data_IF_284371445454
#
_entry.id   IF_284371445454
#
_cell.length_a   1.000
_cell.length_b   1.000
_cell.length_c   1.000
_cell.angle_alpha   90.00
_cell.angle_beta   90.00
_cell.angle_gamma   90.00
#
_symmetry.space_group_name_H-M   'P 1'
#
loop_
_entity.id
_entity.type
_entity.pdbx_description
1 polymer ?
#
# COMPACT_ATOMS: atom_id res chain seq x y z
N UNK A 1 -9.61 -64.37 -7.79
CA UNK A 1 -9.35 -62.72 -7.96
C UNK A 1 -8.76 -62.50 -9.53
N UNK A 2 -9.72 -62.13 -10.32
CA UNK A 2 -9.37 -62.03 -11.84
C UNK A 2 -8.03 -62.01 -12.68
N UNK A 3 -7.54 -62.55 -13.37
CA UNK A 3 -6.04 -62.14 -13.75
C UNK A 3 -5.76 -60.92 -14.02
N UNK A 4 -6.54 -60.54 -14.79
CA UNK A 4 -6.61 -59.19 -15.29
C UNK A 4 -6.44 -58.33 -13.88
N UNK A 5 -7.59 -58.12 -12.86
CA UNK A 5 -7.40 -57.22 -11.83
C UNK A 5 -5.77 -57.41 -10.92
N UNK A 6 -4.98 -58.55 -10.78
CA UNK A 6 -3.14 -58.44 -10.09
C UNK A 6 -2.59 -57.56 -11.52
N UNK A 7 -2.76 -57.39 -12.60
CA UNK A 7 -2.34 -56.91 -13.02
C UNK A 7 -2.67 -55.01 -13.25
N UNK A 8 -3.80 -55.11 -13.12
CA UNK A 8 -3.99 -53.59 -12.55
C UNK A 8 -3.48 -52.99 -11.38
N UNK A 9 -3.33 -53.75 -10.52
CA UNK A 9 -2.82 -53.37 -8.99
C UNK A 9 -1.58 -53.35 -9.02
N UNK A 10 -0.85 -54.02 -9.63
CA UNK A 10 1.03 -53.93 -10.51
C UNK A 10 1.25 -52.63 -10.31
N UNK A 11 0.35 -52.26 -11.82
CA UNK A 11 0.76 -50.85 -12.34
C UNK A 11 0.38 -49.78 -11.49
N UNK A 12 -0.68 -49.88 -10.44
CA UNK A 12 -1.21 -48.82 -10.11
C UNK A 12 0.18 -48.56 -8.81
N UNK A 13 0.26 -49.43 -8.52
CA UNK A 13 1.83 -49.64 -7.32
C UNK A 13 2.99 -49.06 -8.23
N UNK A 14 3.08 -49.45 -9.62
CA UNK A 14 4.51 -48.84 -9.90
C UNK A 14 4.58 -47.53 -10.11
N UNK A 15 3.35 -47.44 -10.87
CA UNK A 15 2.97 -46.02 -11.20
C UNK A 15 2.90 -44.85 -9.45
N UNK A 16 2.76 -45.59 -8.41
CA UNK A 16 2.64 -44.47 -7.53
C UNK A 16 4.12 -44.24 -6.50
N UNK A 17 5.00 -45.63 -7.10
CA UNK A 17 6.11 -45.59 -6.26
C UNK A 17 7.24 -44.54 -7.53
N UNK A 18 6.85 -44.96 -8.65
CA UNK A 18 7.73 -43.48 -9.77
C UNK A 18 7.24 -42.31 -9.36
N UNK A 19 6.28 -42.10 -8.97
CA UNK A 19 5.83 -40.33 -8.17
C UNK A 19 6.46 -40.13 -7.12
N UNK A 20 6.63 -41.25 -6.42
CA UNK A 20 6.91 -40.65 -4.95
C UNK A 20 8.28 -40.58 -5.06
N UNK A 21 9.14 -41.45 -5.82
CA UNK A 21 10.98 -41.68 -5.67
C UNK A 21 11.29 -40.14 -6.99
N UNK A 22 10.70 -39.88 -7.94
CA UNK A 22 10.53 -38.58 -8.65
C UNK A 22 10.38 -36.99 -8.27
N UNK A 23 8.73 -36.90 -7.53
CA UNK A 23 8.40 -36.40 -7.33
C UNK A 23 9.17 -35.40 -5.75
N UNK A 24 10.22 -35.91 -5.18
CA UNK A 24 10.54 -35.16 -4.20
C UNK A 24 12.51 -34.31 -4.60
N UNK A 25 12.65 -33.79 -5.87
CA UNK A 25 13.66 -33.73 -6.22
C UNK A 25 13.94 -32.11 -6.13
N UNK A 26 12.33 -31.72 -6.13
CA UNK A 26 12.64 -29.56 -6.55
C UNK A 26 12.10 -29.04 -5.12
N UNK A 27 12.72 -29.59 -4.04
CA UNK A 27 12.58 -28.66 -3.16
C UNK A 27 14.22 -28.60 -2.26
N UNK A 28 15.00 -28.39 -2.61
CA UNK A 28 16.07 -27.33 -1.81
C UNK A 28 17.37 -27.29 -2.57
N UNK A 29 16.79 -25.76 -2.68
CA UNK A 29 18.41 -24.94 -2.67
C UNK A 29 18.32 -23.52 -1.58
N UNK A 30 19.09 -24.06 -0.86
CA UNK A 30 19.62 -23.14 -0.02
C UNK A 30 20.95 -23.05 0.27
N UNK A 31 22.18 -22.14 -0.18
CA UNK A 31 23.10 -21.84 -0.12
C UNK A 31 23.55 -21.62 1.14
N UNK A 32 24.90 -23.30 1.33
CA UNK A 32 25.84 -23.06 2.44
C UNK A 32 26.60 -21.99 1.61
N UNK A 33 27.29 -21.20 2.24
CA UNK A 33 28.94 -20.39 2.53
C UNK A 33 29.43 -20.57 3.55
N UNK A 34 30.57 -21.59 3.40
CA UNK A 34 31.37 -22.15 4.74
C UNK A 34 32.75 -21.54 3.99
N UNK A 35 33.07 -20.75 4.85
CA UNK A 35 35.10 -20.94 5.20
C UNK A 35 35.14 -20.53 6.60
N UNK A 36 35.82 -21.64 7.02
CA UNK A 36 37.02 -21.69 7.80
C UNK A 36 38.50 -21.89 6.85
N UNK A 37 39.73 -20.80 7.08
CA UNK A 37 40.41 -21.37 8.27
C UNK A 37 41.44 -20.59 8.56
N UNK A 38 42.63 -19.67 8.78
CA UNK A 38 43.73 -20.16 9.28
C UNK A 38 43.81 -19.29 10.34
N UNK A 39 44.56 -20.06 11.56
CA UNK A 39 44.92 -19.38 13.04
C UNK A 39 46.58 -19.18 12.85
N UNK A 40 46.62 -17.90 13.79
CA UNK A 40 48.08 -18.18 14.42
C UNK A 40 48.40 -16.82 15.37
N UNK A 41 47.72 -16.84 16.72
CA UNK A 41 48.73 -17.19 17.93
C UNK A 41 49.55 -15.64 18.18
N UNK A 42 49.49 -14.96 19.28
CA UNK A 42 49.47 -15.85 20.66
C UNK A 42 49.60 -14.40 21.72
N UNK A 43 49.20 -14.83 23.09
CA UNK A 43 49.30 -13.95 24.26
C UNK A 43 48.57 -13.18 24.70
N UNK A 44 48.22 -12.85 25.79
CA UNK A 44 47.86 -12.19 27.23
C UNK A 44 48.71 -11.96 27.63
N UNK A 45 48.75 -11.28 29.30
CA UNK A 45 48.29 -10.96 29.89
C UNK A 45 48.17 -9.92 30.55
N UNK A 46 46.62 -9.39 31.12
CA UNK A 46 46.32 -8.95 32.34
C UNK A 46 46.65 -7.90 33.35
N UNK A 47 45.63 -7.35 33.94
CA UNK A 47 45.89 -6.84 35.29
C UNK A 47 46.38 -5.19 35.66
N UNK A 48 45.37 -3.78 35.86
CA UNK A 48 45.31 -2.98 36.59
C UNK A 48 46.01 -2.79 37.39
N UNK A 49 46.35 -1.19 38.23
CA UNK A 49 45.56 0.22 37.63
C UNK A 49 46.54 1.14 37.71
N UNK A 50 45.79 2.79 37.66
CA UNK A 50 46.02 3.86 38.02
C UNK A 50 47.38 4.07 38.75
N UNK A 51 48.32 5.21 38.60
CA UNK A 51 47.72 6.91 38.68
C UNK A 51 48.80 7.90 37.91
N UNK A 52 47.98 9.25 37.96
CA UNK A 52 48.57 10.59 37.68
C UNK A 52 49.76 10.59 36.89
N UNK A 53 49.56 11.70 35.60
CA UNK A 53 50.31 12.96 35.81
C UNK A 53 50.22 13.50 34.38
N UNK A 54 49.88 14.94 34.82
CA UNK A 54 49.76 16.37 33.54
C UNK A 54 51.05 15.89 32.66
N UNK A 55 50.59 16.25 31.17
CA UNK A 55 51.75 17.45 30.36
C UNK A 55 51.03 17.99 29.90
N UNK A 56 50.50 19.02 29.49
CA UNK A 56 49.85 19.89 28.38
C UNK A 56 51.11 19.96 27.13
N UNK A 57 50.89 19.81 26.26
CA UNK A 57 51.11 20.79 24.72
C UNK A 57 50.06 20.83 23.75
N UNK A 58 50.42 22.06 23.32
CA UNK A 58 49.45 22.67 22.58
C UNK A 58 48.83 22.26 21.17
N UNK A 59 47.39 22.92 20.83
CA UNK A 59 46.94 23.19 19.40
C UNK A 59 47.19 22.37 18.54
N UNK A 60 46.07 21.39 17.92
CA UNK A 60 45.68 21.72 16.45
C UNK A 60 44.13 21.91 16.62
N UNK A 61 43.94 23.43 16.46
CA UNK A 61 42.35 23.54 15.76
C UNK A 61 41.73 23.35 15.19
N UNK A 62 41.05 21.81 14.72
CA UNK A 62 40.16 21.67 13.83
C UNK A 62 39.22 21.60 14.10
N UNK A 63 38.41 22.78 13.59
CA UNK A 63 37.08 22.75 14.25
C UNK A 63 36.38 22.41 12.64
N UNK A 64 35.81 21.11 12.78
CA UNK A 64 34.69 20.22 11.91
C UNK A 64 34.08 21.00 12.34
N UNK A 65 32.80 21.57 11.21
CA UNK A 65 31.51 21.76 11.34
C UNK A 65 31.18 21.00 11.75
N UNK A 66 30.34 20.99 13.12
CA UNK A 66 29.18 20.41 13.67
C UNK A 66 28.43 20.88 12.42
N UNK A 67 27.85 19.31 12.05
CA UNK A 67 26.42 19.68 11.00
C UNK A 67 25.08 19.84 11.79
N UNK A 68 25.15 20.88 12.78
CA UNK A 68 24.06 21.05 13.07
C UNK A 68 22.38 20.49 12.45
N UNK A 69 21.98 19.77 12.76
CA UNK A 69 20.83 18.70 11.98
C UNK A 69 19.81 20.05 12.70
N UNK A 70 19.74 21.24 12.09
CA UNK A 70 18.16 21.97 12.93
C UNK A 70 16.95 20.90 12.63
N UNK A 71 16.50 20.00 13.64
CA UNK A 71 15.40 19.58 13.57
C UNK A 71 14.71 20.55 13.65
N UNK A 72 13.95 20.86 12.74
CA UNK A 72 12.71 21.66 12.32
C UNK A 72 11.65 21.59 13.42
N UNK A 73 11.12 22.19 14.12
CA UNK A 73 10.27 22.45 14.96
C UNK A 73 8.90 22.32 14.40
N UNK A 74 7.65 21.53 14.77
CA UNK A 74 6.34 21.16 14.44
C UNK A 74 5.34 22.57 13.64
N UNK A 75 5.90 23.79 14.34
CA UNK A 75 4.85 24.46 13.86
C UNK A 75 5.58 25.10 12.55
N UNK A 76 6.98 25.00 12.49
CA UNK A 76 7.30 25.34 11.10
C UNK A 76 7.25 24.22 10.07
N UNK A 77 6.73 23.09 10.15
CA UNK A 77 6.36 22.43 9.45
C UNK A 77 4.83 22.06 9.30
N UNK A 78 4.30 22.60 10.04
CA UNK A 78 2.99 22.69 9.76
C UNK A 78 2.67 23.95 8.69
N UNK A 79 2.96 25.06 9.00
CA UNK A 79 3.58 26.14 8.14
C UNK A 79 3.90 26.19 6.61
N UNK A 80 4.59 25.14 6.19
CA UNK A 80 5.35 24.75 5.06
C UNK A 80 3.96 23.34 4.60
N UNK A 81 3.77 23.02 5.21
CA UNK A 81 2.31 21.86 4.47
C UNK A 81 1.45 22.96 4.14
N UNK A 82 1.01 23.92 4.88
CA UNK A 82 -0.01 24.84 4.63
C UNK A 82 0.36 26.05 3.13
N UNK A 83 1.67 25.98 3.37
CA UNK A 83 1.65 26.93 1.86
C UNK A 83 1.21 25.43 0.73
N UNK A 84 1.95 24.27 0.86
CA UNK A 84 1.89 23.61 -0.19
C UNK A 84 0.64 23.25 -0.60
N UNK A 85 -0.56 23.00 0.33
CA UNK A 85 -1.49 22.53 0.20
C UNK A 85 -2.24 24.46 0.23
N UNK A 86 -2.14 25.19 -0.31
CA UNK A 86 -3.03 26.54 -0.56
C UNK A 86 -3.86 26.36 -1.73
N UNK A 87 -3.50 25.82 -2.84
CA UNK A 87 -4.12 25.21 -4.20
C UNK A 87 -4.71 23.72 -4.15
N UNK A 88 -5.77 23.47 -2.95
CA UNK A 88 -6.55 22.55 -2.97
C UNK A 88 -6.88 21.45 -3.88
N UNK A 89 -6.30 20.23 -3.81
CA UNK A 89 -7.10 19.56 -4.74
C UNK A 89 -8.02 18.42 -4.56
N UNK A 90 -8.50 17.87 -3.16
CA UNK A 90 -9.21 16.88 -3.03
C UNK A 90 -10.25 17.40 -1.86
N UNK A 91 -9.88 18.80 -1.10
CA UNK A 91 -10.92 18.99 0.11
C UNK A 91 -10.48 20.39 0.35
N UNK A 92 -11.03 21.01 0.95
CA UNK A 92 -10.52 22.66 1.66
C UNK A 92 -10.71 22.69 3.14
N UNK A 93 -10.37 20.98 3.72
CA UNK A 93 -10.56 20.93 4.72
C UNK A 93 -8.74 20.41 5.00
N UNK A 94 -7.93 21.19 5.61
CA UNK A 94 -6.45 20.97 5.39
C UNK A 94 -6.16 19.33 6.12
N UNK A 95 -6.78 18.77 7.10
CA UNK A 95 -6.82 17.48 7.39
C UNK A 95 -7.17 16.37 6.40
N UNK A 96 -7.89 16.67 5.40
CA UNK A 96 -8.77 15.82 4.51
C UNK A 96 -7.71 15.81 3.12
N UNK A 97 -7.09 17.29 2.74
CA UNK A 97 -6.43 17.16 1.71
C UNK A 97 -4.95 16.69 1.84
N UNK A 98 -4.35 17.03 3.17
CA UNK A 98 -3.17 16.16 3.41
C UNK A 98 -3.34 14.48 3.14
N UNK A 99 -4.40 14.10 4.06
CA UNK A 99 -4.41 12.98 4.05
C UNK A 99 -4.38 12.21 2.44
N UNK A 100 -5.79 12.98 1.20
CA UNK A 100 -5.68 12.70 0.36
C UNK A 100 -4.30 12.71 -0.47
N UNK A 101 -3.61 13.71 -0.33
CA UNK A 101 -2.77 13.37 -1.43
C UNK A 101 -1.23 12.31 -0.55
N UNK A 102 -0.93 12.36 0.55
CA UNK A 102 -0.75 11.47 1.18
C UNK A 102 -1.00 10.03 0.58
N UNK A 103 -2.32 9.16 0.83
CA UNK A 103 -3.06 8.58 0.18
C UNK A 103 -2.63 7.96 -1.67
N UNK A 104 -2.57 9.05 -2.02
CA UNK A 104 -2.26 9.43 -3.74
C UNK A 104 -0.67 8.78 -3.90
N UNK A 105 0.11 9.77 -3.08
CA UNK A 105 1.40 8.94 -2.81
C UNK A 105 1.72 7.64 -2.53
N UNK A 106 0.94 7.19 -1.42
CA UNK A 106 1.50 5.93 -1.23
C UNK A 106 0.67 4.80 -2.55
N UNK A 107 -0.53 5.02 -2.92
CA UNK A 107 -0.66 4.58 -4.34
C UNK A 107 0.40 4.78 -5.43
N UNK A 108 1.44 5.44 -5.56
CA UNK A 108 3.00 5.34 -6.29
C UNK A 108 3.76 4.36 -5.45
N UNK A 109 3.88 3.67 -4.85
CA UNK A 109 4.20 2.54 -4.08
C UNK A 109 5.79 3.39 -3.53
N UNK A 110 5.45 4.64 -3.06
CA UNK A 110 6.62 5.40 -1.66
C UNK A 110 8.03 5.14 -2.94
N UNK A 111 7.77 5.55 -4.18
CA UNK A 111 9.40 5.07 -5.03
C UNK A 111 9.69 4.22 -5.16
N UNK A 112 8.96 2.83 -5.13
CA UNK A 112 9.21 1.65 -5.23
C UNK A 112 8.22 1.14 -5.95
N UNK A 113 7.66 0.94 -7.35
CA UNK A 113 6.61 0.21 -7.79
C UNK A 113 7.27 -1.09 -8.38
N UNK A 114 8.37 -2.05 -7.98
CA UNK A 114 8.96 -3.16 -8.29
C UNK A 114 8.32 -4.24 -7.77
N UNK A 115 7.25 -4.13 -6.64
CA UNK A 115 6.67 -5.02 -5.85
C UNK A 115 5.59 -5.28 -7.31
N UNK A 116 5.24 -4.30 -8.17
CA UNK A 116 3.94 -4.59 -9.32
C UNK A 116 4.60 -6.01 -10.40
N UNK A 117 5.80 -6.05 -10.37
CA UNK A 117 6.44 -6.67 -11.22
C UNK A 117 7.06 -8.15 -11.12
N UNK A 118 6.55 -8.70 -9.40
CA UNK A 118 7.53 -9.58 -8.78
C UNK A 118 7.33 -10.73 -9.02
N UNK A 119 6.70 -11.13 -10.18
CA UNK A 119 6.83 -12.65 -10.84
C UNK A 119 7.56 -12.53 -12.72
N UNK A 120 7.03 -11.24 -13.21
CA UNK A 120 7.22 -11.26 -14.74
C UNK A 120 7.22 -9.84 -14.89
N UNK A 121 8.93 -9.65 -16.17
CA UNK A 121 9.07 -8.91 -17.04
C UNK A 121 7.88 -7.91 -17.41
N UNK A 122 7.63 -6.92 -17.58
CA UNK A 122 6.87 -6.21 -17.69
C UNK A 122 6.71 -6.29 -19.93
N UNK A 123 5.82 -6.20 -20.58
CA UNK A 123 5.70 -5.80 -21.56
C UNK A 123 5.61 -4.98 -22.14
N UNK A 124 5.81 -4.28 -23.39
CA UNK A 124 5.97 -3.00 -24.04
C UNK A 124 4.77 -1.86 -23.30
N UNK A 125 4.11 -2.25 -23.98
CA UNK A 125 2.38 -1.41 -22.70
C UNK A 125 2.60 -1.48 -21.03
N UNK A 126 2.67 -2.29 -20.50
CA UNK A 126 3.15 -2.48 -19.50
C UNK A 126 4.32 -1.50 -18.58
N UNK A 127 5.45 -1.49 -18.96
CA UNK A 127 6.73 -0.58 -18.87
C UNK A 127 6.06 0.89 -19.40
N UNK A 128 5.10 1.34 -20.33
CA UNK A 128 4.55 2.50 -20.62
C UNK A 128 3.53 2.96 -19.71
N UNK A 129 3.11 2.50 -19.15
CA UNK A 129 2.30 2.61 -17.74
C UNK A 129 3.11 2.80 -16.63
N UNK A 130 3.90 1.80 -16.52
CA UNK A 130 4.79 2.18 -15.57
C UNK A 130 5.56 3.85 -16.08
N UNK A 131 6.42 3.60 -16.61
CA UNK A 131 7.04 5.03 -17.08
C UNK A 131 5.94 6.60 -16.51
N UNK A 132 4.43 6.19 -17.32
CA UNK A 132 3.49 7.52 -17.19
C UNK A 132 3.14 7.62 -15.71
N UNK A 133 2.81 6.21 -15.01
CA UNK A 133 2.78 6.28 -13.04
C UNK A 133 4.24 7.05 -12.63
N UNK A 134 5.61 6.49 -12.74
CA UNK A 134 6.80 6.92 -12.33
C UNK A 134 6.72 8.63 -12.66
N UNK A 135 6.33 9.06 -13.96
CA UNK A 135 6.65 10.64 -14.08
C UNK A 135 5.43 10.88 -12.97
N UNK A 136 4.00 10.69 -13.22
CA UNK A 136 2.88 11.13 -11.96
C UNK A 136 3.59 11.27 -10.35
N UNK A 137 4.26 10.02 -10.07
CA UNK A 137 4.53 10.00 -8.80
C UNK A 137 5.93 11.22 -8.84
N UNK A 138 6.54 11.37 -9.61
CA UNK A 138 7.68 12.17 -9.97
C UNK A 138 7.26 13.70 -10.19
N UNK A 139 6.11 14.11 -10.49
CA UNK A 139 5.33 15.46 -10.27
C UNK A 139 4.32 15.73 -9.29
N UNK A 140 4.06 14.90 -8.30
CA UNK A 140 3.53 14.58 -7.23
C UNK A 140 4.52 14.75 -5.85
N UNK A 141 5.78 14.40 -6.04
CA UNK A 141 6.56 14.60 -5.15
C UNK A 141 7.05 16.15 -5.35
N UNK A 142 7.38 16.60 -6.75
CA UNK A 142 8.00 17.79 -6.81
C UNK A 142 6.88 18.90 -6.54
N UNK A 143 5.77 18.99 -6.64
CA UNK A 143 4.78 19.71 -6.06
C UNK A 143 4.77 19.45 -4.44
N UNK A 144 4.50 18.54 -4.09
CA UNK A 144 4.41 18.54 -2.65
C UNK A 144 5.97 17.85 -1.59
N UNK A 145 7.02 17.93 -1.84
CA UNK A 145 8.31 18.41 -1.81
C UNK A 145 7.99 17.44 0.32
N UNK A 146 7.33 17.48 0.58
CA UNK A 146 6.97 17.04 2.35
C UNK A 146 6.34 15.90 2.24
N UNK A 147 5.94 15.08 1.29
CA UNK A 147 5.70 13.74 0.45
C UNK A 147 6.79 12.87 0.87
N UNK A 148 7.63 13.38 0.23
CA UNK A 148 9.01 12.33 -0.13
C UNK A 148 9.93 12.78 0.91
N UNK A 149 10.17 13.72 1.90
CA UNK A 149 10.96 13.28 2.95
C UNK A 149 10.35 12.26 4.35
N UNK A 150 11.73 11.44 4.23
CA UNK A 150 11.64 10.00 5.00
C UNK A 150 11.48 10.47 6.39
N UNK A 151 12.32 11.56 6.80
CA UNK A 151 12.23 11.78 8.17
C UNK A 151 10.74 12.58 8.54
N UNK A 152 9.75 13.12 7.30
CA UNK A 152 8.66 13.16 7.67
C UNK A 152 7.45 12.12 7.29
N UNK A 153 8.03 10.58 7.33
CA UNK A 153 7.37 9.69 7.39
C UNK A 153 6.27 9.41 8.82
N UNK A 154 6.47 9.56 9.71
CA UNK A 154 6.12 9.27 11.15
C UNK A 154 5.85 10.86 11.51
N UNK A 155 5.94 11.79 10.97
CA UNK A 155 5.61 13.21 10.67
C UNK A 155 4.58 13.65 10.37
N UNK A 156 4.18 13.04 9.86
CA UNK A 156 2.89 13.44 8.66
C UNK A 156 1.90 13.04 9.50
N UNK A 157 1.71 11.75 10.41
CA UNK A 157 0.67 11.68 11.37
C UNK A 157 0.76 12.79 12.85
N UNK A 158 2.12 13.20 12.74
CA UNK A 158 2.06 14.36 14.17
C UNK A 158 1.61 15.58 13.44
N UNK A 159 1.90 16.04 12.27
CA UNK A 159 1.11 17.20 11.82
C UNK A 159 -0.03 16.97 11.18
N UNK A 160 -0.93 16.05 11.06
CA UNK A 160 -2.09 15.51 10.76
C UNK A 160 -3.16 16.31 11.72
N UNK A 161 -2.64 16.05 13.03
CA UNK A 161 -3.47 16.41 14.07
C UNK A 161 -3.18 17.99 14.68
N UNK A 162 -2.58 18.51 14.14
CA UNK A 162 -2.25 20.08 14.00
C UNK A 162 -3.69 20.52 13.65
N UNK A 163 -3.85 20.54 11.76
CA UNK A 163 -4.46 21.09 11.14
C UNK A 163 -5.89 21.31 11.99
N UNK A 164 -6.82 22.45 11.31
CA UNK A 164 -7.98 22.30 11.75
C UNK A 164 -8.64 21.92 10.95
N UNK A 165 -9.78 21.03 11.28
CA UNK A 165 -10.80 20.20 10.85
C UNK A 165 -11.82 21.08 10.40
N UNK A 166 -12.62 21.06 9.23
CA UNK A 166 -13.95 21.56 9.02
C UNK A 166 -14.66 20.74 8.53
N UNK A 167 -14.61 19.67 8.50
CA UNK A 167 -15.57 18.32 7.54
C UNK A 167 -15.69 17.17 8.97
N UNK A 168 -16.72 16.61 8.75
CA UNK A 168 -16.99 15.17 10.13
C UNK A 168 -15.89 14.36 9.44
N UNK A 169 -15.61 14.68 8.23
CA UNK A 169 -14.51 13.68 7.37
C UNK A 169 -12.79 14.00 8.19
N UNK A 170 -12.87 14.95 8.06
CA UNK A 170 -11.46 15.43 9.31
C UNK A 170 -11.49 15.34 10.58
N UNK A 171 -12.48 15.32 11.32
CA UNK A 171 -12.76 15.27 12.93
C UNK A 171 -12.75 13.64 12.80
N UNK A 172 -13.17 12.93 12.02
CA UNK A 172 -12.96 11.55 12.23
C UNK A 172 -11.33 11.11 11.72
N UNK A 173 -10.88 11.54 10.85
CA UNK A 173 -9.42 11.27 10.72
C UNK A 173 -8.77 11.20 11.60
N UNK A 174 -8.60 12.35 12.41
CA UNK A 174 -7.89 13.38 13.36
C UNK A 174 -8.50 12.19 14.80
N UNK A 175 -9.48 12.08 14.78
CA UNK A 175 -9.83 11.00 15.74
C UNK A 175 -9.35 9.38 15.95
N UNK A 176 -9.36 8.78 14.85
CA UNK A 176 -8.65 8.18 14.92
C UNK A 176 -7.27 7.52 14.06
N UNK A 177 -6.92 8.70 14.07
CA UNK A 177 -5.25 8.31 13.10
C UNK A 177 -4.15 7.97 14.31
N UNK A 178 -4.65 8.14 15.77
CA UNK A 178 -3.67 8.22 17.00
C UNK A 178 -4.73 7.35 18.46
N UNK A 179 -5.20 5.83 18.12
CA UNK A 179 -5.44 5.02 18.26
C UNK A 179 -4.27 4.77 19.47
N UNK A 180 -4.03 5.68 20.63
CA UNK A 180 -3.26 5.60 21.52
C UNK A 180 -2.84 4.27 22.09
N UNK A 181 -1.62 3.73 21.98
CA UNK A 181 -1.04 2.83 22.50
C UNK A 181 -1.73 1.38 22.02
N UNK A 182 -2.54 1.07 20.79
CA UNK A 182 -1.91 -0.10 20.14
C UNK A 182 -3.17 -0.32 18.87
N UNK A 183 -2.49 -0.61 17.52
CA UNK A 183 -3.65 -1.62 16.27
C UNK A 183 -4.66 -0.50 15.91
N UNK A 184 -4.52 0.22 15.03
CA UNK A 184 -5.66 0.59 14.41
C UNK A 184 -6.71 -0.37 14.14
N UNK A 185 -7.83 -0.10 14.63
CA UNK A 185 -9.18 -1.27 14.52
C UNK A 185 -9.85 -0.82 12.70
N UNK A 186 -8.86 -1.27 11.95
CA UNK A 186 -8.75 -1.16 10.43
C UNK A 186 -9.94 -1.72 9.62
N UNK A 187 -10.78 -2.58 10.39
CA UNK A 187 -12.02 -2.40 9.68
C UNK A 187 -13.46 -1.47 10.19
N UNK A 188 -13.29 -1.17 11.71
CA UNK A 188 -14.45 -0.26 11.74
C UNK A 188 -13.97 1.07 11.75
N UNK A 189 -12.21 1.13 11.15
CA UNK A 189 -12.14 2.57 10.80
C UNK A 189 -12.70 2.98 9.31
N UNK A 190 -12.51 1.36 8.27
CA UNK A 190 -13.00 1.40 6.96
C UNK A 190 -14.53 1.87 7.00
N UNK A 191 -15.15 1.27 7.91
CA UNK A 191 -16.57 1.40 8.28
C UNK A 191 -17.16 3.00 8.40
N UNK A 192 -16.66 3.49 9.29
CA UNK A 192 -16.67 5.14 9.97
C UNK A 192 -16.20 5.93 8.41
N UNK A 193 -14.88 5.73 8.02
CA UNK A 193 -14.70 6.52 6.95
C UNK A 193 -15.37 6.51 5.66
N UNK A 194 -15.46 5.23 5.22
CA UNK A 194 -16.27 5.50 4.24
C UNK A 194 -17.54 5.98 3.69
N UNK A 195 -18.58 6.05 4.27
CA UNK A 195 -19.77 7.35 4.55
C UNK A 195 -19.46 8.61 4.17
N UNK A 196 -18.46 8.97 5.40
CA UNK A 196 -17.79 10.22 5.56
C UNK A 196 -17.24 10.36 4.35
N UNK A 197 -16.79 9.64 3.42
CA UNK A 197 -15.70 10.03 2.69
C UNK A 197 -16.46 10.15 0.83
N UNK A 198 -17.63 9.25 1.26
CA UNK A 198 -18.63 9.22 -0.22
C UNK A 198 -19.73 10.59 0.39
N UNK A 199 -20.05 11.15 1.76
CA UNK A 199 -20.62 12.35 1.59
C UNK A 199 -19.73 13.46 1.25
N UNK A 200 -18.11 13.53 1.68
CA UNK A 200 -17.30 14.47 1.57
C UNK A 200 -17.10 14.39 -0.23
N UNK A 201 -17.63 13.52 -1.19
CA UNK A 201 -17.06 13.24 -2.32
C UNK A 201 -15.44 13.20 -2.47
N UNK A 202 -14.75 12.24 -1.48
CA UNK A 202 -13.49 12.42 -1.46
C UNK A 202 -13.35 10.93 -2.53
N UNK A 203 -12.49 11.12 -3.69
CA UNK A 203 -11.99 9.87 -4.32
C UNK A 203 -10.80 9.04 -3.85
N UNK A 204 -10.04 9.68 -2.94
CA UNK A 204 -8.66 9.11 -2.48
C UNK A 204 -9.48 8.71 -1.10
N UNK A 205 -9.83 9.10 -0.51
CA UNK A 205 -10.69 8.83 0.99
C UNK A 205 -11.42 7.64 0.78
N UNK A 206 -12.36 7.20 -0.23
CA UNK A 206 -12.56 6.14 -0.76
C UNK A 206 -11.96 5.11 -0.96
N UNK A 207 -10.52 5.44 -1.84
CA UNK A 207 -9.99 4.54 -2.25
C UNK A 207 -9.00 3.93 -0.29
N UNK A 208 -8.65 4.52 0.49
CA UNK A 208 -8.42 4.43 1.29
C UNK A 208 -9.08 3.29 2.23
N UNK A 209 -10.58 3.83 2.05
CA UNK A 209 -11.42 2.60 2.58
C UNK A 209 -11.40 1.58 2.39
N UNK A 210 -11.40 1.26 0.76
CA UNK A 210 -11.69 -0.17 0.23
C UNK A 210 -10.07 -0.66 0.61
N UNK A 211 -9.08 0.06 0.34
CA UNK A 211 -7.73 -0.87 0.97
C UNK A 211 -7.78 -1.17 2.55
N UNK A 212 -7.75 -0.61 2.55
CA UNK A 212 -8.09 -0.83 4.71
C UNK A 212 -8.78 -1.89 4.54
N UNK A 213 -10.13 -1.89 3.97
CA UNK A 213 -10.99 -3.12 3.80
C UNK A 213 -10.56 -4.76 3.68
N UNK A 214 -10.10 -4.20 2.82
CA UNK A 214 -9.33 -5.16 2.01
C UNK A 214 -8.03 -5.98 2.55
N UNK A 215 -7.68 -5.63 3.70
CA UNK A 215 -6.82 -6.35 4.49
C UNK A 215 -7.57 -7.54 5.42
N UNK A 216 -8.70 -6.94 5.65
CA UNK A 216 -9.54 -7.85 6.49
C UNK A 216 -10.49 -8.70 5.91
N UNK A 217 -9.68 -9.65 5.51
CA UNK A 217 -9.72 -10.83 4.44
C UNK A 217 -11.07 -11.90 5.34
N UNK A 218 -10.84 -11.73 6.43
CA UNK A 218 -11.67 -12.93 7.40
C UNK A 218 -12.48 -12.30 7.75
N UNK A 219 -12.98 -11.02 7.56
CA UNK A 219 -14.10 -10.23 8.12
C UNK A 219 -15.34 -10.00 7.68
N UNK A 220 -15.91 -11.30 6.92
CA UNK A 220 -17.11 -11.12 6.07
C UNK A 220 -17.59 -9.92 6.05
N UNK A 221 -17.31 -9.39 5.05
CA UNK A 221 -18.26 -7.88 4.63
C UNK A 221 -19.42 -8.02 4.80
N UNK A 222 -20.13 -7.21 4.66
CA UNK A 222 -21.90 -6.19 4.79
C UNK A 222 -22.22 -7.39 3.37
N UNK A 223 -21.70 -7.39 2.43
CA UNK A 223 -21.84 -7.82 1.34
C UNK A 223 -22.49 -8.81 0.68
N UNK A 224 -22.21 -10.29 1.82
CA UNK A 224 -22.77 -11.59 1.56
C UNK A 224 -24.00 -11.48 1.69
N UNK A 225 -24.82 -10.49 2.45
CA UNK A 225 -25.97 -10.49 3.38
C UNK A 225 -26.86 -9.98 1.60
N UNK A 226 -26.51 -8.99 1.19
CA UNK A 226 -26.88 -8.14 -0.33
C UNK A 226 -26.82 -8.68 -1.67
N UNK A 227 -25.79 -9.55 -1.54
CA UNK A 227 -25.26 -10.10 -2.88
C UNK A 227 -25.44 -11.51 -2.63
N UNK A 228 -25.79 -12.20 -1.62
CA UNK A 228 -26.13 -13.94 -1.20
C UNK A 228 -24.99 -14.54 -2.08
N UNK A 229 -24.03 -14.18 -2.40
CA UNK A 229 -23.04 -15.26 -3.01
C UNK A 229 -21.33 -15.66 -1.47
N UNK A 230 -21.28 -16.12 -2.00
CA UNK A 230 -20.33 -17.30 -0.69
C UNK A 230 -18.79 -16.83 -1.33
N UNK A 231 -18.75 -16.53 -2.54
CA UNK A 231 -17.46 -16.65 -3.21
C UNK A 231 -16.29 -15.07 -2.89
N UNK A 232 -15.86 -15.22 -1.89
CA UNK A 232 -15.55 -13.94 -1.20
C UNK A 232 -14.27 -13.41 -2.38
N UNK A 233 -13.59 -13.78 -2.90
CA UNK A 233 -12.77 -13.12 -4.06
C UNK A 233 -13.66 -12.08 -5.08
N UNK A 234 -15.27 -12.78 -5.55
CA UNK A 234 -15.77 -12.49 -6.27
C UNK A 234 -16.72 -11.31 -5.52
N UNK A 235 -17.02 -11.07 -4.13
CA UNK A 235 -17.63 -9.89 -3.54
C UNK A 235 -16.83 -8.92 -3.63
N UNK A 236 -15.63 -9.19 -3.12
CA UNK A 236 -14.56 -8.23 -3.33
C UNK A 236 -13.97 -7.57 -4.48
N UNK A 237 -14.07 -8.33 -5.19
CA UNK A 237 -14.10 -7.18 -6.73
C UNK A 237 -15.31 -6.88 -7.22
N UNK A 238 -16.06 -7.28 -6.98
CA UNK A 238 -17.38 -6.59 -7.33
C UNK A 238 -17.45 -4.71 -6.51
N UNK A 239 -17.05 -5.16 -5.28
CA UNK A 239 -16.92 -4.18 -3.88
C UNK A 239 -16.02 -3.03 -4.52
N UNK A 240 -14.86 -3.62 -5.00
CA UNK A 240 -13.95 -2.80 -5.47
C UNK A 240 -13.89 -2.03 -6.75
N UNK A 241 -14.73 -2.53 -7.55
CA UNK A 241 -15.20 -2.40 -8.99
C UNK A 241 -16.46 -0.88 -8.98
N UNK A 242 -16.90 -1.28 -7.39
CA UNK A 242 -18.51 -0.38 -7.13
C UNK A 242 -18.01 0.87 -6.47
N UNK A 243 -16.59 0.88 -5.75
CA UNK A 243 -16.20 2.40 -5.42
C UNK A 243 -15.17 2.72 -6.15
N UNK A 244 -14.73 2.02 -6.84
CA UNK A 244 -13.49 2.79 -7.46
C UNK A 244 -14.81 3.40 -8.66
N UNK A 245 -15.74 2.67 -9.58
CA UNK A 245 -17.28 3.66 -10.07
C UNK A 245 -17.60 4.31 -9.48
N UNK A 246 -17.77 4.65 -7.91
CA UNK A 246 -18.46 5.88 -7.72
C UNK A 246 -17.36 6.86 -6.99
N UNK A 247 -16.15 6.50 -6.95
CA UNK A 247 -14.83 7.74 -6.82
C UNK A 247 -14.67 8.24 -8.40
N UNK A 248 -14.63 7.89 -9.23
CA UNK A 248 -14.34 8.15 -10.60
C UNK A 248 -15.70 9.70 -10.84
N UNK A 249 -16.75 9.82 -10.38
CA UNK A 249 -17.90 10.99 -10.28
C UNK A 249 -17.00 11.98 -9.74
N UNK A 250 -16.13 12.21 -9.01
CA UNK A 250 -15.44 13.17 -8.15
C UNK A 250 -14.13 13.03 -8.31
N UNK A 251 -13.61 14.79 -7.80
CA UNK A 251 -12.30 15.31 -8.37
C UNK A 251 -11.67 14.91 -9.70
N UNK A 252 -12.55 15.18 -10.93
CA UNK A 252 -12.09 14.88 -12.37
C UNK A 252 -11.64 13.35 -12.48
N UNK A 253 -12.07 12.43 -12.10
CA UNK A 253 -11.93 11.69 -12.20
C UNK A 253 -10.68 10.66 -11.93
N UNK A 254 -9.87 11.52 -11.10
CA UNK A 254 -8.07 11.10 -11.10
C UNK A 254 -7.98 9.72 -11.01
N UNK A 255 -9.27 9.14 -9.81
CA UNK A 255 -9.19 7.23 -9.73
C UNK A 255 -9.16 6.46 -10.60
N UNK A 256 -9.78 6.78 -11.85
CA UNK A 256 -10.39 6.14 -12.70
C UNK A 256 -9.31 6.29 -13.84
N UNK A 257 -8.70 7.44 -14.06
CA UNK A 257 -7.76 7.34 -15.31
C UNK A 257 -6.77 6.28 -15.33
N UNK A 258 -5.89 5.78 -16.76
CA UNK A 258 -5.18 4.93 -17.06
C UNK A 258 -4.14 4.83 -16.14
N UNK A 259 -3.69 5.91 -15.16
CA UNK A 259 -2.85 5.99 -14.36
C UNK A 259 -3.05 5.95 -13.28
N UNK A 260 -4.03 5.61 -12.90
CA UNK A 260 -4.75 5.10 -11.58
C UNK A 260 -4.37 3.96 -11.06
N UNK A 261 -4.04 3.36 -9.88
CA UNK A 261 -3.44 2.65 -9.01
C UNK A 261 -4.39 1.08 -9.49
N UNK A 262 -5.99 1.13 -9.57
CA UNK A 262 -6.93 0.27 -9.88
C UNK A 262 -6.75 -0.07 -11.19
N UNK A 263 -6.88 0.81 -12.41
CA UNK A 263 -6.50 0.72 -13.88
C UNK A 263 -4.78 -0.11 -14.04
N UNK A 264 -3.85 0.61 -13.62
CA UNK A 264 -2.67 -0.08 -13.30
C UNK A 264 -3.02 -1.74 -13.04
N UNK A 265 -3.73 -2.20 -11.82
CA UNK A 265 -3.45 -3.36 -11.33
C UNK A 265 -3.71 -4.22 -12.52
N UNK A 266 -5.21 -3.51 -13.25
CA UNK A 266 -5.98 -4.44 -14.57
C UNK A 266 -5.05 -4.63 -15.54
N UNK A 267 -4.39 -3.60 -16.04
CA UNK A 267 -2.48 -3.77 -17.02
C UNK A 267 -2.42 -4.74 -16.69
N UNK A 268 -1.39 -4.96 -15.45
CA UNK A 268 -0.95 -5.81 -15.24
C UNK A 268 -1.18 -7.23 -15.15
N UNK A 269 -2.62 -7.16 -14.66
CA UNK A 269 -3.02 -8.73 -14.60
C UNK A 269 -3.15 -9.14 -16.03
N UNK A 270 -3.83 -7.87 -17.00
CA UNK A 270 -4.01 -8.74 -18.10
C UNK A 270 -3.60 -6.86 -19.48
N UNK A 271 -2.17 -7.18 -20.27
CA UNK A 271 -1.84 -6.24 -21.14
C UNK A 271 -3.11 -5.78 -22.19
N UNK A 272 -3.85 -6.04 -22.15
CA UNK A 272 -5.41 -5.51 -23.14
C UNK A 272 -6.03 -4.68 -22.58
N UNK A 273 -5.89 -4.35 -21.03
CA UNK A 273 -6.80 -3.62 -20.35
C UNK A 273 -5.40 -2.06 -20.13
N UNK A 274 -4.23 -1.89 -20.72
CA UNK A 274 -3.23 -0.88 -20.67
C UNK A 274 -3.49 0.07 -21.25
N UNK A 275 -3.60 1.21 -20.71
CA UNK A 275 -4.24 2.06 -21.28
C UNK A 275 -5.55 2.85 -21.34
N UNK A 276 -6.49 2.17 -20.52
CA UNK A 276 -7.74 2.05 -20.53
C UNK A 276 -8.40 2.64 -19.66
N UNK A 277 -9.09 3.62 -19.49
CA UNK A 277 -9.76 4.55 -18.28
C UNK A 277 -10.86 3.16 -17.65
N UNK A 278 -10.93 3.55 -16.35
CA UNK A 278 -12.25 2.66 -15.72
C UNK A 278 -13.12 2.50 -16.66
N UNK A 279 -13.86 3.32 -17.35
CA UNK A 279 -15.53 3.40 -18.14
C UNK A 279 -15.04 2.43 -19.21
N UNK A 280 -13.73 2.71 -19.94
CA UNK A 280 -13.92 1.46 -21.16
C UNK A 280 -13.10 -0.17 -20.59
N UNK A 281 -12.46 -0.15 -19.24
CA UNK A 281 -11.97 -1.39 -18.74
C UNK A 281 -13.63 -1.93 -18.66
N UNK A 282 -14.80 -1.40 -17.61
CA UNK A 282 -15.64 -1.51 -17.57
C UNK A 282 -16.48 -2.01 -18.10
N UNK A 283 -16.85 -1.51 -19.59
CA UNK A 283 -17.11 -2.10 -20.79
C UNK A 283 -16.87 -3.48 -21.25
N UNK A 284 -15.45 -3.66 -20.82
CA UNK A 284 -14.55 -5.05 -21.56
C UNK A 284 -14.83 -5.86 -20.70
N UNK A 285 -14.63 -5.99 -19.38
CA UNK A 285 -14.09 -7.03 -18.41
C UNK A 285 -15.57 -7.36 -17.39
N UNK A 286 -16.63 -5.96 -17.50
CA UNK A 286 -18.20 -6.66 -16.19
C UNK A 286 -18.71 -7.26 -17.27
N UNK A 287 -19.01 -8.41 -16.94
CA UNK A 287 -20.69 -9.35 -17.25
C UNK A 287 -21.83 -8.64 -16.73
N UNK A 288 -22.59 -9.00 -17.94
CA UNK A 288 -23.86 -8.42 -16.96
C UNK A 288 -24.74 -9.07 -15.57
N UNK A 289 -24.16 -9.97 -15.43
CA UNK A 289 -24.81 -10.33 -13.96
C UNK A 289 -23.74 -9.89 -13.02
N UNK A 290 -22.31 -9.79 -13.45
CA UNK A 290 -21.65 -8.90 -12.39
C UNK A 290 -22.31 -7.34 -12.68
N UNK A 291 -22.20 -7.02 -13.76
CA UNK A 291 -22.68 -5.22 -13.83
C UNK A 291 -24.22 -5.02 -12.56
N UNK A 292 -25.13 -5.94 -12.83
CA UNK A 292 -26.83 -6.16 -11.85
C UNK A 292 -25.92 -6.17 -10.09
N UNK A 293 -24.58 -7.12 -9.90
CA UNK A 293 -24.20 -7.05 -8.43
C UNK A 293 -23.50 -5.49 -7.76
N UNK A 294 -23.04 -5.20 -9.08
CA UNK A 294 -22.04 -3.99 -8.82
C UNK A 294 -23.65 -3.05 -8.52
N UNK A 295 -24.29 -2.58 -9.60
CA UNK A 295 -25.27 -1.45 -9.07
C UNK A 295 -26.05 -1.96 -7.62
N UNK A 296 -26.03 -2.83 -7.46
CA UNK A 296 -26.87 -2.82 -6.00
C UNK A 296 -25.79 -2.92 -5.09
N UNK A 297 -24.94 -2.93 -4.92
CA UNK A 297 -23.31 -2.38 -4.31
C UNK A 297 -23.16 -0.77 -4.24
N UNK A 298 -23.42 -0.26 -5.63
CA UNK A 298 -23.03 1.26 -5.61
C UNK A 298 -24.70 1.74 -5.02
N UNK A 299 -25.98 1.33 -5.55
CA UNK A 299 -26.87 1.74 -4.26
C UNK A 299 -26.92 2.08 -2.97
N UNK A 300 -26.48 0.42 -2.41
CA UNK A 300 -26.31 0.27 -1.04
C UNK A 300 -25.47 1.66 -0.38
N UNK A 301 -24.08 2.06 -0.89
CA UNK A 301 -23.49 3.14 -0.59
C UNK A 301 -23.41 4.06 -0.58
N UNK A 302 -24.60 4.25 -2.21
CA UNK A 302 -24.84 5.99 -2.32
C UNK A 302 -26.24 6.51 -0.97
N UNK A 303 -26.65 5.16 -0.50
CA UNK A 303 -27.69 5.18 0.79
C UNK A 303 -27.07 5.64 1.91
N UNK A 304 -25.70 4.90 2.10
CA UNK A 304 -25.03 5.47 3.45
C UNK A 304 -24.92 7.03 3.62
N UNK A 305 -24.88 7.34 2.60
CA UNK A 305 -25.17 9.25 2.36
C UNK A 305 -26.23 9.75 2.79
N UNK A 306 -27.25 9.21 2.45
CA UNK A 306 -28.51 10.02 3.11
C UNK A 306 -28.98 10.00 4.12
N UNK A 307 -29.76 11.21 4.75
CA UNK A 307 -29.58 12.08 6.22
C UNK A 307 -31.09 10.70 6.80
#
# INVERSE_FOLDING_TARGET
MDRKIKWLLVILAGAFVFWFLYGQDKAKKTTTVNNNDSLKTSKQPQVTPKPDTLSQSERVSSSQPDSEVQSQSVDEKLEQWLVQIQDRRYSEDPTVEVSSLAMEFESCGNNNNDWLFTDKEPNEKQLQIKNLMDKHCKQLSADYPLLGNKENHPGLQIILHQFSTSTALGDYLQANQFATGGRLHTLEFSKGLLPLALKEKNAQMINMAEWISSFHIKNRLFEEQLIKGEHYEYLRSIQSIALTGLSCEFQDGITCSPSSRFMQDKCFDEEKFCGLDFKQWYQQAVSPGMDADIQILKTYFQGLVQP
#
